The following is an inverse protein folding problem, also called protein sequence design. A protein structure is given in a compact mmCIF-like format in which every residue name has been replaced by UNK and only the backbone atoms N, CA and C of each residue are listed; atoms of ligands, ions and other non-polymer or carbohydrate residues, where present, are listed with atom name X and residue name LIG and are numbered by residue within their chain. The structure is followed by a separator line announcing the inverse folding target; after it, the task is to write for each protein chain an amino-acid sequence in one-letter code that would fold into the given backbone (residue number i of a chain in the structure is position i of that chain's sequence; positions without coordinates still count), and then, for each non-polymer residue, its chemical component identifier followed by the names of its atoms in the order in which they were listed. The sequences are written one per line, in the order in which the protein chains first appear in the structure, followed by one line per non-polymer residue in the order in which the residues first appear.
data_IF_642865449861
#
_entry.id   IF_642865449861
#
_cell.length_a   1.000
_cell.length_b   1.000
_cell.length_c   1.000
_cell.angle_alpha   90.00
_cell.angle_beta   90.00
_cell.angle_gamma   90.00
#
_symmetry.space_group_name_H-M   'P 1'
#
loop_
_entity.id
_entity.type
_entity.pdbx_description
1 polymer ?
#
# COMPACT_ATOMS: atom_id res chain seq x y z
N UNK A 1 51.98 -43.25 -28.94
CA UNK A 1 52.14 -41.91 -28.16
C UNK A 1 51.38 -41.27 -29.21
N UNK A 2 49.91 -40.82 -28.74
CA UNK A 2 48.70 -40.17 -29.25
C UNK A 2 47.81 -39.36 -28.23
N UNK A 3 48.33 -38.27 -27.34
CA UNK A 3 47.67 -37.62 -26.70
C UNK A 3 46.27 -37.29 -26.22
N UNK A 4 46.05 -37.85 -25.08
CA UNK A 4 44.88 -37.21 -24.32
C UNK A 4 44.94 -36.23 -24.35
N UNK A 5 44.40 -35.51 -25.38
CA UNK A 5 43.47 -33.95 -25.49
C UNK A 5 42.10 -34.11 -24.55
N UNK A 6 42.21 -34.45 -23.28
CA UNK A 6 40.71 -33.58 -22.69
C UNK A 6 40.41 -31.99 -22.84
N UNK A 7 39.35 -32.34 -23.86
CA UNK A 7 39.00 -31.06 -24.28
C UNK A 7 37.70 -30.72 -23.10
N UNK A 8 38.16 -30.49 -21.92
CA UNK A 8 37.49 -30.20 -21.22
C UNK A 8 36.60 -28.75 -21.80
N UNK A 9 35.28 -28.42 -21.40
CA UNK A 9 34.34 -27.50 -22.41
C UNK A 9 34.23 -26.51 -21.52
N UNK A 10 34.90 -25.28 -21.45
CA UNK A 10 34.59 -23.94 -20.98
C UNK A 10 32.92 -23.49 -20.50
N UNK A 11 32.58 -24.63 -20.41
CA UNK A 11 31.02 -24.45 -19.77
C UNK A 11 30.70 -23.50 -18.19
N UNK A 12 30.88 -22.36 -18.70
CA UNK A 12 30.12 -22.34 -17.09
C UNK A 12 28.79 -22.90 -16.54
N UNK A 13 28.22 -23.74 -16.62
CA UNK A 13 27.42 -24.42 -16.31
C UNK A 13 27.39 -26.00 -16.87
N UNK A 14 26.95 -26.91 -15.54
CA UNK A 14 26.89 -28.11 -15.81
C UNK A 14 26.28 -28.93 -17.29
N UNK A 15 27.43 -29.99 -17.66
CA UNK A 15 26.69 -30.59 -18.56
C UNK A 15 25.14 -31.56 -18.76
N UNK A 16 24.57 -31.33 -17.36
CA UNK A 16 23.12 -31.49 -17.15
C UNK A 16 22.40 -30.39 -17.66
N UNK A 17 22.59 -29.60 -17.23
CA UNK A 17 22.10 -28.48 -17.14
C UNK A 17 22.14 -27.61 -18.66
N UNK A 18 22.81 -28.31 -19.41
CA UNK A 18 23.13 -27.61 -21.32
C UNK A 18 21.99 -28.85 -21.54
N UNK A 19 22.28 -30.11 -21.80
CA UNK A 19 21.40 -31.19 -22.04
C UNK A 19 20.30 -30.67 -21.64
N UNK A 20 19.38 -30.40 -20.66
CA UNK A 20 18.01 -30.04 -19.64
C UNK A 20 17.37 -28.89 -20.68
N UNK A 21 18.83 -27.86 -21.05
CA UNK A 21 17.98 -26.97 -21.67
C UNK A 21 17.82 -26.73 -22.98
N UNK A 22 18.89 -27.53 -23.88
CA UNK A 22 18.31 -28.06 -25.17
C UNK A 22 17.38 -29.05 -25.14
N UNK A 23 17.37 -30.00 -24.25
CA UNK A 23 15.92 -30.64 -25.01
C UNK A 23 14.27 -29.80 -24.53
N UNK A 24 14.36 -29.18 -23.65
CA UNK A 24 13.46 -27.85 -23.70
C UNK A 24 13.57 -27.11 -24.34
N UNK A 25 14.27 -26.23 -25.00
CA UNK A 25 14.66 -25.76 -26.43
C UNK A 25 14.31 -26.59 -27.67
N UNK A 26 14.22 -27.73 -27.62
CA UNK A 26 14.05 -28.38 -29.02
C UNK A 26 12.25 -29.07 -28.84
N UNK A 27 11.79 -28.92 -28.01
CA UNK A 27 10.42 -28.49 -27.39
C UNK A 27 9.33 -27.68 -27.81
N UNK A 28 10.23 -26.97 -27.39
CA UNK A 28 9.27 -25.64 -27.11
C UNK A 28 9.42 -24.25 -27.85
N UNK A 29 10.90 -24.84 -28.47
CA UNK A 29 11.53 -23.01 -29.44
C UNK A 29 11.55 -22.14 -28.67
N UNK A 30 11.56 -22.25 -26.97
CA UNK A 30 11.66 -20.98 -25.73
C UNK A 30 13.17 -20.68 -25.32
N UNK A 31 14.09 -19.87 -25.36
CA UNK A 31 14.89 -20.30 -24.37
C UNK A 31 15.16 -19.45 -22.84
N UNK A 32 13.68 -19.09 -22.82
CA UNK A 32 13.02 -18.76 -21.64
C UNK A 32 12.30 -19.69 -21.15
N UNK A 33 12.39 -20.43 -19.34
CA UNK A 33 11.54 -21.19 -18.64
C UNK A 33 10.77 -20.67 -18.10
N UNK A 34 9.17 -20.72 -18.77
CA UNK A 34 8.47 -20.06 -18.09
C UNK A 34 7.38 -21.45 -16.63
N UNK A 35 8.78 -21.83 -16.25
CA UNK A 35 7.77 -22.95 -14.86
C UNK A 35 7.55 -22.15 -13.95
N UNK A 36 6.16 -22.52 -13.64
CA UNK A 36 5.53 -21.97 -12.29
C UNK A 36 6.31 -22.29 -11.18
N UNK A 37 7.12 -21.69 -10.40
CA UNK A 37 7.51 -21.82 -9.38
C UNK A 37 6.31 -21.84 -8.25
N UNK A 38 6.23 -22.74 -7.60
CA UNK A 38 5.02 -23.14 -6.38
C UNK A 38 6.18 -22.37 -5.38
N UNK A 39 5.85 -21.10 -4.86
CA UNK A 39 6.72 -20.70 -3.55
C UNK A 39 6.04 -21.13 -2.60
N UNK A 40 6.39 -20.54 -0.99
CA UNK A 40 5.76 -21.07 -0.33
C UNK A 40 4.66 -20.35 0.64
N UNK A 41 3.73 -21.74 1.01
CA UNK A 41 1.86 -21.07 1.03
C UNK A 41 2.01 -20.08 2.04
N UNK A 42 1.23 -18.72 1.31
CA UNK A 42 0.96 -17.60 3.03
C UNK A 42 -0.24 -17.90 3.22
N UNK A 43 0.05 -18.83 4.47
CA UNK A 43 -0.84 -18.94 5.77
C UNK A 43 -2.04 -17.25 6.12
N UNK A 44 -1.19 -16.45 5.70
CA UNK A 44 -2.35 -14.96 6.25
C UNK A 44 -3.42 -14.39 4.64
N UNK A 45 -2.94 -15.16 3.66
CA UNK A 45 -3.90 -14.92 1.86
C UNK A 45 -5.34 -16.33 2.82
N UNK A 46 -5.57 -16.87 4.14
CA UNK A 46 -6.52 -17.71 4.81
C UNK A 46 -7.58 -15.86 4.97
N UNK A 47 -8.76 -16.29 5.25
CA UNK A 47 -9.86 -15.52 5.29
C UNK A 47 -9.83 -15.19 6.93
N UNK A 48 -9.39 -15.84 7.51
CA UNK A 48 -9.67 -15.29 9.23
C UNK A 48 -8.53 -14.24 9.63
N UNK A 49 -7.22 -14.43 9.23
CA UNK A 49 -6.16 -13.38 9.00
C UNK A 49 -6.77 -12.12 8.83
N UNK A 50 -6.99 -11.98 7.46
CA UNK A 50 -7.89 -10.66 6.92
C UNK A 50 -8.78 -10.11 7.60
N UNK A 51 -10.05 -10.65 7.81
CA UNK A 51 -11.02 -10.19 8.60
C UNK A 51 -10.30 -10.24 10.20
N UNK A 52 -9.82 -10.38 10.28
CA UNK A 52 -8.67 -10.03 12.13
C UNK A 52 -8.27 -8.54 11.76
N UNK A 53 -7.55 -8.25 10.49
CA UNK A 53 -6.48 -7.18 10.61
C UNK A 53 -7.49 -6.10 9.97
N UNK A 54 -8.46 -6.92 9.55
CA UNK A 54 -9.59 -5.24 8.91
C UNK A 54 -10.01 -4.57 10.13
N UNK A 55 -10.78 -5.69 11.34
CA UNK A 55 -11.25 -5.25 12.46
C UNK A 55 -10.22 -4.06 13.32
N UNK A 56 -9.15 -4.68 12.91
CA UNK A 56 -8.03 -3.95 14.04
C UNK A 56 -7.71 -2.58 13.30
N UNK A 57 -7.69 -2.25 12.04
CA UNK A 57 -7.88 -1.08 11.29
C UNK A 57 -8.49 0.00 11.19
N UNK A 58 -10.44 -0.81 11.78
CA UNK A 58 -11.13 -0.20 11.48
C UNK A 58 -11.88 0.03 13.06
N UNK A 59 -11.61 -0.22 14.28
CA UNK A 59 -11.52 -0.03 15.14
C UNK A 59 -10.71 1.42 16.01
N UNK A 60 -9.02 1.28 15.32
CA UNK A 60 -8.71 2.40 15.20
C UNK A 60 -7.33 2.41 14.11
N UNK A 61 -7.87 3.50 13.39
CA UNK A 61 -7.53 4.17 12.21
C UNK A 61 -5.89 4.85 12.53
N UNK A 62 -5.57 5.15 14.00
CA UNK A 62 -4.16 5.74 14.12
C UNK A 62 -3.48 4.62 14.73
N UNK A 63 -3.40 3.92 14.67
CA UNK A 63 -2.59 2.39 15.64
C UNK A 63 -1.58 2.31 14.69
N UNK A 64 -0.10 2.24 15.13
CA UNK A 64 0.94 2.26 14.40
C UNK A 64 1.48 0.81 14.34
N UNK A 65 2.26 0.34 13.30
CA UNK A 65 2.27 -0.95 12.88
C UNK A 65 2.62 -2.23 14.16
N UNK A 66 3.62 -1.92 14.98
CA UNK A 66 3.97 -2.50 15.88
C UNK A 66 2.36 -2.74 16.92
N UNK A 67 2.03 -1.73 17.39
CA UNK A 67 0.46 -1.98 17.84
C UNK A 67 -0.53 -3.14 16.83
N UNK A 68 -0.15 -2.55 15.88
CA UNK A 68 -1.42 -3.93 14.61
C UNK A 68 -0.57 -5.17 15.01
N UNK A 69 0.47 -5.11 15.09
CA UNK A 69 0.86 -6.71 15.00
C UNK A 69 1.21 -7.34 16.35
N UNK A 70 1.68 -6.49 17.88
CA UNK A 70 1.06 -6.79 19.06
C UNK A 70 -0.11 -7.46 19.50
N UNK A 71 -1.62 -6.71 18.72
CA UNK A 71 -2.39 -6.91 18.92
C UNK A 71 -3.11 -8.22 17.80
N UNK A 72 -2.41 -8.13 16.81
CA UNK A 72 -2.58 -9.20 15.61
C UNK A 72 -2.11 -10.62 16.29
N UNK A 73 -1.05 -10.29 16.91
CA UNK A 73 -0.40 -11.93 17.53
C UNK A 73 -1.29 -12.51 19.18
N UNK A 74 -1.67 -11.58 19.67
CA UNK A 74 -2.49 -11.84 20.58
C UNK A 74 -3.58 -12.74 20.53
N UNK A 75 -3.07 -14.26 21.32
CA UNK A 75 -4.14 -15.32 21.31
C UNK A 75 -3.03 -16.13 20.12
N UNK A 76 -2.84 -15.94 19.69
CA UNK A 76 -2.55 -16.43 18.16
C UNK A 76 -1.17 -17.34 18.41
N UNK A 77 -1.33 -18.56 18.42
CA UNK A 77 -0.83 -19.90 18.06
C UNK A 77 1.06 -19.71 17.31
N UNK A 78 0.71 -18.33 16.73
CA UNK A 78 1.81 -17.94 15.85
C UNK A 78 2.06 -17.13 15.27
N UNK A 79 3.11 -16.01 15.78
CA UNK A 79 3.36 -14.70 15.89
C UNK A 79 3.69 -14.27 14.40
N UNK A 80 3.48 -13.29 13.88
CA UNK A 80 3.44 -12.58 12.47
C UNK A 80 4.03 -11.09 12.72
N UNK A 81 5.31 -11.18 12.16
CA UNK A 81 6.23 -9.96 12.15
C UNK A 81 5.69 -8.78 11.60
N UNK A 82 6.27 -8.05 12.64
CA UNK A 82 5.33 -6.42 11.99
C UNK A 82 5.75 -6.21 10.18
N UNK A 83 6.64 -6.77 9.71
CA UNK A 83 6.69 -6.79 8.01
C UNK A 83 5.64 -7.51 7.04
N UNK A 84 5.57 -8.92 8.05
CA UNK A 84 3.83 -9.30 7.18
C UNK A 84 2.97 -8.86 7.48
N UNK A 85 2.47 -8.11 8.79
CA UNK A 85 1.24 -7.31 9.01
C UNK A 85 1.30 -6.05 7.73
N UNK A 86 2.50 -5.29 7.64
CA UNK A 86 2.45 -4.25 6.73
C UNK A 86 1.73 -4.73 5.19
N UNK A 87 2.68 -5.54 4.87
CA UNK A 87 2.49 -6.45 3.63
C UNK A 87 1.04 -6.54 3.62
N UNK A 88 0.95 -7.92 4.34
CA UNK A 88 -1.12 -8.15 4.44
C UNK A 88 -1.87 -6.41 4.41
N UNK A 89 -1.81 -5.58 5.47
CA UNK A 89 -2.36 -3.93 5.08
C UNK A 89 -2.36 -3.70 4.11
N UNK A 90 -1.31 -3.43 3.10
CA UNK A 90 -0.83 -2.88 2.02
C UNK A 90 -1.81 -4.00 0.76
N UNK A 91 -1.83 -4.82 1.10
CA UNK A 91 -2.28 -6.19 -0.12
C UNK A 91 -3.67 -5.71 0.29
N UNK A 92 -4.64 -5.48 1.07
CA UNK A 92 -5.91 -5.31 1.45
C UNK A 92 -6.17 -3.61 1.25
N UNK A 93 -5.33 -3.12 0.39
CA UNK A 93 -5.75 -1.60 -0.32
C UNK A 93 -5.36 -0.50 0.96
N UNK A 94 -4.81 -0.82 1.82
CA UNK A 94 -5.00 0.24 3.45
C UNK A 94 -3.70 0.78 2.86
N UNK A 95 -3.34 1.88 3.34
CA UNK A 95 -2.03 2.96 3.23
C UNK A 95 -2.15 4.07 4.19
N UNK A 96 -1.01 4.05 4.71
CA UNK A 96 -0.48 5.20 6.12
C UNK A 96 -0.44 6.31 5.34
N UNK A 97 -1.63 7.56 6.03
CA UNK A 97 -1.27 8.80 5.33
C UNK A 97 -1.58 9.89 5.94
N UNK A 98 -1.44 11.55 5.51
CA UNK A 98 -1.28 12.36 6.37
C UNK A 98 -2.97 12.67 6.37
N UNK A 99 -3.73 13.04 7.55
CA UNK A 99 -5.55 13.38 7.17
C UNK A 99 -5.32 14.60 7.06
N UNK A 100 -6.19 14.91 6.08
CA UNK A 100 -6.36 16.31 6.10
C UNK A 100 -6.79 17.10 7.08
N UNK A 101 -6.27 18.37 6.93
CA UNK A 101 -7.20 19.74 7.85
C UNK A 101 -8.31 19.90 7.42
N UNK A 102 -9.35 19.70 8.38
CA UNK A 102 -11.08 20.43 8.32
C UNK A 102 -11.07 21.07 9.29
N UNK A 103 -11.19 22.46 9.43
CA UNK A 103 -12.15 22.70 10.71
C UNK A 103 -13.16 21.90 10.99
N UNK A 104 -13.49 21.79 12.54
CA UNK A 104 -14.28 21.24 12.97
C UNK A 104 -16.11 22.24 12.80
N UNK A 105 -16.82 21.97 12.17
CA UNK A 105 -17.92 22.68 11.73
C UNK A 105 -19.12 22.04 13.02
N UNK A 106 -19.74 23.25 13.77
CA UNK A 106 -20.48 22.84 14.28
C UNK A 106 -22.25 22.44 13.38
N UNK A 107 -23.22 21.60 13.60
CA UNK A 107 -24.46 21.67 12.71
C UNK A 107 -25.00 22.96 12.38
N UNK A 108 -24.78 24.00 13.22
CA UNK A 108 -25.15 25.15 13.26
C UNK A 108 -24.53 25.77 11.96
N UNK A 109 -23.36 25.85 11.91
CA UNK A 109 -22.35 26.68 11.21
C UNK A 109 -22.26 25.68 9.66
N UNK A 110 -22.75 24.46 9.40
CA UNK A 110 -22.86 24.02 8.59
C UNK A 110 -24.28 24.05 7.69
N UNK A 111 -25.41 24.33 8.65
CA UNK A 111 -26.74 24.89 8.16
C UNK A 111 -26.48 26.21 7.76
N UNK A 112 -25.60 26.83 8.38
CA UNK A 112 -25.63 28.76 7.59
C UNK A 112 -24.68 28.44 6.21
N UNK A 113 -23.65 27.41 6.40
CA UNK A 113 -23.13 27.78 4.93
C UNK A 113 -24.11 26.92 3.79
N UNK A 114 -25.02 25.88 4.13
CA UNK A 114 -25.68 25.70 3.31
C UNK A 114 -26.73 26.35 2.18
N UNK A 115 -27.51 27.69 3.73
CA UNK A 115 -28.00 28.30 3.29
C UNK A 115 -27.69 29.41 2.65
N UNK A 116 -26.11 30.22 2.83
CA UNK A 116 -25.55 30.59 1.64
C UNK A 116 -25.44 30.33 0.62
N UNK A 117 -25.10 29.35 0.67
CA UNK A 117 -24.80 28.45 -0.58
C UNK A 117 -25.45 28.52 -1.35
N UNK A 118 -26.55 28.52 -1.11
CA UNK A 118 -27.99 28.65 -1.68
C UNK A 118 -28.43 29.70 -2.10
N UNK A 119 -28.69 30.57 -0.63
CA UNK A 119 -29.35 31.57 -1.99
C UNK A 119 -27.98 32.35 -2.70
N UNK A 120 -26.62 32.20 -2.61
CA UNK A 120 -26.00 32.66 -3.80
C UNK A 120 -25.35 31.72 -5.00
N UNK A 121 -26.63 30.63 -5.11
CA UNK A 121 -26.56 29.53 -6.36
C UNK A 121 -26.56 30.16 -7.80
N UNK A 122 -27.49 31.18 -7.96
CA UNK A 122 -27.46 31.55 -8.82
C UNK A 122 -26.45 33.29 -8.87
N UNK A 123 -25.98 33.66 -8.07
CA UNK A 123 -24.94 34.88 -8.91
C UNK A 123 -24.25 34.65 -9.82
N UNK A 124 -24.27 35.60 -10.32
CA UNK A 124 -23.86 36.30 -11.55
C UNK A 124 -22.54 36.88 -11.88
N UNK A 125 -21.86 36.52 -12.91
CA UNK A 125 -20.03 36.84 -12.63
C UNK A 125 -20.36 38.63 -12.49
N UNK A 126 -21.20 39.25 -12.84
CA UNK A 126 -21.53 41.09 -12.59
C UNK A 126 -21.66 40.87 -10.85
N UNK A 127 -22.60 40.01 -10.79
CA UNK A 127 -23.15 40.24 -8.78
C UNK A 127 -21.47 39.83 -8.24
N UNK A 128 -20.67 39.15 -8.17
CA UNK A 128 -19.27 38.95 -7.70
C UNK A 128 -18.22 40.02 -7.96
N UNK A 129 -18.76 40.80 -8.91
CA UNK A 129 -17.60 41.65 -9.07
C UNK A 129 -18.11 43.18 -7.89
N UNK A 130 -18.69 43.05 -7.46
CA UNK A 130 -19.19 43.91 -6.40
C UNK A 130 -19.03 43.19 -5.05
N UNK A 131 -18.63 42.05 -4.85
CA UNK A 131 -17.71 41.77 -3.74
C UNK A 131 -16.56 41.83 -3.23
N UNK A 132 -16.05 42.37 -2.26
CA UNK A 132 -14.54 41.85 -1.95
C UNK A 132 -14.39 41.01 -0.43
N UNK A 133 -12.96 40.87 -0.88
CA UNK A 133 -12.96 39.84 0.25
C UNK A 133 -11.79 40.11 1.07
N UNK A 134 -11.87 40.49 2.18
CA UNK A 134 -10.61 40.58 3.30
C UNK A 134 -10.45 39.54 4.02
N UNK A 135 -9.46 38.79 4.24
CA UNK A 135 -9.37 37.76 5.50
C UNK A 135 -7.40 38.15 6.06
N UNK A 136 -7.20 37.45 6.87
CA UNK A 136 -6.12 38.14 7.66
C UNK A 136 -5.17 36.64 7.53
N UNK A 137 -4.40 36.73 6.86
CA UNK A 137 -3.45 34.87 6.83
C UNK A 137 -1.73 34.97 7.92
N UNK A 138 -1.90 34.25 8.33
CA UNK A 138 -0.62 34.13 9.91
C UNK A 138 0.36 33.64 9.03
N UNK A 139 1.82 34.04 8.55
CA UNK A 139 3.16 33.51 8.16
C UNK A 139 4.10 33.34 8.97
N UNK A 140 4.05 31.90 8.89
CA UNK A 140 5.26 30.83 9.68
C UNK A 140 6.32 30.62 9.17
N UNK A 141 7.56 30.73 9.93
CA UNK A 141 8.88 30.58 9.25
C UNK A 141 8.88 28.97 9.29
N UNK A 142 8.52 28.18 10.42
CA UNK A 142 8.52 27.04 10.73
C UNK A 142 7.56 26.27 11.07
N UNK A 143 7.19 25.08 10.32
CA UNK A 143 5.84 24.03 10.78
C UNK A 143 6.45 22.87 11.34
N UNK A 144 5.89 22.47 12.36
CA UNK A 144 6.63 21.13 12.99
C UNK A 144 5.40 20.87 12.61
N UNK A 145 4.83 19.30 11.52
CA UNK A 145 3.73 18.59 11.16
C UNK A 145 4.26 17.14 12.10
N UNK A 146 3.39 17.49 13.17
CA UNK A 146 3.03 16.66 14.12
C UNK A 146 2.22 15.79 14.33
N UNK A 147 1.45 15.84 12.94
CA UNK A 147 0.29 15.01 12.50
C UNK A 147 0.42 13.55 12.81
N UNK A 148 -0.52 12.79 13.76
CA UNK A 148 -0.54 11.28 13.60
C UNK A 148 -1.15 11.04 12.10
N UNK A 149 0.13 9.52 11.40
CA UNK A 149 -0.77 9.26 10.29
C UNK A 149 -1.86 8.13 10.76
N UNK A 150 -2.68 8.12 9.71
CA UNK A 150 -3.55 7.35 9.79
C UNK A 150 -3.85 6.34 8.70
N UNK A 151 -4.11 5.14 8.88
CA UNK A 151 -4.66 4.07 7.56
C UNK A 151 -6.03 4.60 6.93
N UNK A 152 -5.92 4.35 5.41
CA UNK A 152 -6.97 4.68 4.69
C UNK A 152 -6.75 4.04 3.67
N UNK A 153 -8.26 3.19 3.60
CA UNK A 153 -8.07 2.47 2.40
C UNK A 153 -8.57 3.26 0.85
N UNK A 154 -7.61 2.98 -0.12
CA UNK A 154 -8.01 3.36 -1.02
C UNK A 154 -9.08 3.10 -1.92
N UNK A 155 -9.67 3.99 -2.49
CA UNK A 155 -10.99 3.89 -3.15
C UNK A 155 -11.22 3.44 -4.85
#
# INVERSE_FOLDING_TARGET
MRDNVSTEPFLVHSVNTTSRVYREYRVSGKTSNFRHRCGQKKDLEKTEPLIRQTRILKRDRRTILPQIAADFNDGASTSVSVRTVQRTVINMGSQSRRPTRVPLLTALHKALLISWARQHYHCTVDDWKHVAWSDESRFQLYRTDARVRVWRQLH
#
